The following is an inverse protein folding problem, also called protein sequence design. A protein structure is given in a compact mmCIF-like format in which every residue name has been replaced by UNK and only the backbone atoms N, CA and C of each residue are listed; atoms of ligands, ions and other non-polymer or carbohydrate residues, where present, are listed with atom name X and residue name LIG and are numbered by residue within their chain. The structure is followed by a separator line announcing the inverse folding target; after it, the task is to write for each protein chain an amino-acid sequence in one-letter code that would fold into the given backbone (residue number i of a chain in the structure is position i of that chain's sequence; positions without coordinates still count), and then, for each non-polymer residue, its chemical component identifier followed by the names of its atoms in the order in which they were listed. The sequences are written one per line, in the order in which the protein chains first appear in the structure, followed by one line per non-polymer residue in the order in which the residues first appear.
data_IF_769959962523
#
_entry.id   IF_769959962523
#
_cell.length_a   1.000
_cell.length_b   1.000
_cell.length_c   1.000
_cell.angle_alpha   90.00
_cell.angle_beta   90.00
_cell.angle_gamma   90.00
#
_symmetry.space_group_name_H-M   'P 1'
#
loop_
_entity.id
_entity.type
_entity.pdbx_description
1 polymer ?
#
# COMPACT_ATOMS: atom_id res chain seq x y z
N UNK A 1 29.29 -0.28 -14.67
CA UNK A 1 28.44 0.54 -15.72
C UNK A 1 27.24 -0.31 -14.86
N UNK A 2 25.99 0.61 -14.59
CA UNK A 2 25.11 0.21 -13.96
C UNK A 2 23.99 -0.66 -15.19
N UNK A 3 23.15 -1.90 -15.14
CA UNK A 3 22.23 -2.45 -16.17
C UNK A 3 21.39 -1.53 -16.57
N UNK A 4 21.11 -1.03 -17.67
CA UNK A 4 20.09 -0.20 -18.39
C UNK A 4 18.74 -0.73 -17.72
N UNK A 5 17.95 -0.14 -16.53
CA UNK A 5 16.50 -0.35 -16.29
C UNK A 5 15.37 -0.08 -18.02
N UNK A 6 15.46 -1.30 -18.71
CA UNK A 6 14.59 -1.31 -19.40
C UNK A 6 13.45 -1.62 -18.63
N UNK A 7 12.23 -0.33 -18.06
CA UNK A 7 10.76 -0.77 -17.90
C UNK A 7 10.33 -1.63 -18.71
N UNK A 8 9.25 -2.11 -18.46
CA UNK A 8 8.12 -2.93 -19.73
C UNK A 8 7.84 -1.86 -20.01
N UNK A 9 7.75 -1.93 -21.81
CA UNK A 9 7.09 -1.11 -22.82
C UNK A 9 5.35 -1.00 -22.69
N UNK A 10 5.15 -1.49 -21.78
CA UNK A 10 3.38 -1.65 -21.89
C UNK A 10 3.21 -2.52 -20.68
N UNK A 11 2.05 -2.09 -19.53
CA UNK A 11 1.17 -2.82 -18.68
C UNK A 11 0.20 -2.87 -19.08
N UNK A 12 -0.78 -3.83 -19.34
CA UNK A 12 -1.85 -4.10 -19.61
C UNK A 12 -2.73 -4.96 -17.92
N UNK A 13 -3.66 -4.58 -18.09
CA UNK A 13 -4.31 -4.82 -17.15
C UNK A 13 -5.62 -6.35 -17.65
N UNK A 14 -5.36 -7.40 -16.72
CA UNK A 14 -5.73 -8.23 -17.02
C UNK A 14 -7.27 -9.22 -16.46
N UNK A 15 -7.55 -8.31 -15.22
CA UNK A 15 -8.30 -8.11 -14.32
C UNK A 15 -8.60 -6.92 -13.49
N UNK A 16 -10.18 -6.55 -13.11
CA UNK A 16 -9.95 -5.33 -12.28
C UNK A 16 -10.68 -5.52 -11.06
N UNK A 17 -10.69 -5.83 -9.83
CA UNK A 17 -12.26 -6.23 -8.67
C UNK A 17 -11.86 -5.11 -7.94
N UNK A 18 -13.30 -4.90 -7.58
CA UNK A 18 -13.51 -4.01 -6.17
C UNK A 18 -12.80 -4.44 -5.13
N UNK A 19 -12.37 -3.56 -4.05
CA UNK A 19 -12.00 -3.96 -2.48
C UNK A 19 -12.84 -3.01 -1.61
N UNK A 20 -12.80 -4.07 -0.75
CA UNK A 20 -13.57 -3.20 0.72
C UNK A 20 -12.61 -2.64 1.44
N UNK A 21 -12.89 -1.84 2.48
CA UNK A 21 -12.28 -0.97 3.00
C UNK A 21 -11.45 -1.95 3.98
N UNK A 22 -12.17 -2.92 4.48
CA UNK A 22 -11.35 -3.75 5.36
C UNK A 22 -9.96 -4.44 4.57
N UNK A 23 -10.49 -4.77 3.70
CA UNK A 23 -9.46 -5.74 2.87
C UNK A 23 -8.34 -4.99 2.60
N UNK A 24 -8.72 -3.62 2.16
CA UNK A 24 -7.51 -2.86 1.59
C UNK A 24 -6.97 -2.15 2.71
N UNK A 25 -7.53 -2.36 3.88
CA UNK A 25 -6.51 -1.70 5.50
C UNK A 25 -5.60 -2.78 5.15
N UNK A 26 -6.13 -3.90 5.62
CA UNK A 26 -5.21 -5.27 5.95
C UNK A 26 -3.64 -6.13 4.81
N UNK A 27 -4.55 -5.19 3.72
CA UNK A 27 -3.45 -5.49 3.16
C UNK A 27 -2.50 -4.32 2.68
N UNK A 28 -2.85 -3.44 2.70
CA UNK A 28 -1.94 -2.35 2.78
C UNK A 28 -0.62 -2.57 4.37
N UNK A 29 -1.78 -2.79 5.86
CA UNK A 29 -0.51 -3.06 6.39
C UNK A 29 0.50 -4.21 6.59
N UNK A 30 -0.17 -5.63 5.99
CA UNK A 30 0.73 -6.74 5.07
C UNK A 30 1.69 -5.83 4.35
N UNK A 31 1.84 -5.29 3.51
CA UNK A 31 2.74 -4.42 2.49
C UNK A 31 3.87 -3.91 3.74
N UNK A 32 3.28 -2.96 4.51
CA UNK A 32 3.69 -2.14 4.68
C UNK A 32 5.49 -2.86 6.41
N UNK A 33 4.81 -3.81 6.56
CA UNK A 33 5.40 -5.24 7.49
C UNK A 33 6.12 -5.57 6.69
N UNK A 34 6.12 -6.05 5.69
CA UNK A 34 7.03 -7.08 4.66
C UNK A 34 8.04 -6.15 3.81
N UNK A 35 7.77 -4.44 3.84
CA UNK A 35 8.38 -3.71 2.96
C UNK A 35 9.58 -3.19 4.24
N UNK A 36 9.35 -2.89 5.46
CA UNK A 36 9.75 -2.44 6.34
C UNK A 36 10.78 -3.58 7.06
N UNK A 37 10.65 -4.79 6.63
CA UNK A 37 11.29 -5.87 6.92
C UNK A 37 12.69 -5.96 5.96
N UNK A 38 12.39 -5.64 4.60
CA UNK A 38 12.99 -5.47 3.18
C UNK A 38 14.31 -4.27 3.10
N UNK A 39 13.20 -3.15 3.54
CA UNK A 39 13.93 -1.59 3.14
C UNK A 39 14.83 -1.50 4.33
N UNK A 40 15.11 -2.44 5.47
CA UNK A 40 16.28 -1.77 6.36
C UNK A 40 17.66 -2.80 5.75
N UNK A 41 17.50 -3.36 4.95
CA UNK A 41 18.54 -4.64 4.34
C UNK A 41 18.90 -3.21 2.79
N UNK A 42 18.22 -1.94 2.38
CA UNK A 42 18.43 -1.55 1.25
C UNK A 42 18.77 -0.35 1.67
N UNK A 43 19.58 0.14 2.20
CA UNK A 43 19.93 1.64 2.06
C UNK A 43 19.40 2.62 0.71
N UNK A 44 18.29 3.18 1.48
CA UNK A 44 17.87 3.93 0.39
C UNK A 44 16.59 3.61 -0.39
N UNK A 45 15.18 3.70 0.23
CA UNK A 45 14.46 3.45 -0.52
C UNK A 45 12.50 4.10 -0.47
N UNK A 46 12.45 4.92 -0.90
CA UNK A 46 10.68 5.64 -0.87
C UNK A 46 10.34 5.75 0.33
N UNK A 47 10.68 6.68 1.25
CA UNK A 47 10.56 7.06 2.34
C UNK A 47 8.79 7.55 2.09
N UNK A 48 8.77 8.47 0.53
CA UNK A 48 7.45 9.25 0.72
C UNK A 48 6.13 8.15 0.38
N UNK A 49 6.09 7.49 -0.61
CA UNK A 49 5.54 6.09 -1.11
C UNK A 49 5.00 5.64 0.58
N UNK A 50 5.91 5.07 1.46
CA UNK A 50 5.56 4.49 2.60
C UNK A 50 4.92 5.38 3.77
N UNK A 51 5.10 6.84 3.85
CA UNK A 51 4.46 7.82 4.60
C UNK A 51 2.98 7.88 3.99
N UNK A 52 2.48 8.02 2.68
CA UNK A 52 1.14 8.09 2.14
C UNK A 52 0.51 7.12 2.20
N UNK A 53 0.97 6.07 2.11
CA UNK A 53 0.62 4.81 2.32
C UNK A 53 0.17 4.27 3.99
N UNK A 54 1.02 4.29 5.24
CA UNK A 54 0.52 4.80 6.29
C UNK A 54 -0.74 6.21 6.56
N UNK A 55 -0.86 6.87 6.12
CA UNK A 55 -1.16 8.09 6.24
C UNK A 55 -2.78 7.48 5.43
N UNK A 56 -2.88 6.40 4.41
CA UNK A 56 -3.94 5.48 3.69
C UNK A 56 -4.79 4.73 4.70
N UNK A 57 -3.95 3.84 5.37
CA UNK A 57 -4.15 3.19 6.61
C UNK A 57 -5.11 3.21 7.47
N UNK A 58 -4.31 4.28 8.09
CA UNK A 58 -4.87 5.53 9.24
C UNK A 58 -6.29 6.04 8.39
N UNK A 59 -6.29 6.55 7.01
CA UNK A 59 -7.78 6.99 6.86
C UNK A 59 -8.90 6.24 6.78
N UNK A 60 -8.37 4.68 6.18
CA UNK A 60 -9.28 3.50 6.29
C UNK A 60 -9.83 3.19 6.96
N UNK A 61 -9.27 2.90 8.78
CA UNK A 61 -9.25 2.68 9.52
C UNK A 61 -10.26 3.93 10.11
N UNK A 62 -10.29 5.10 10.24
CA UNK A 62 -11.18 6.38 10.72
C UNK A 62 -12.52 5.93 10.04
N UNK A 63 -12.72 5.73 8.54
CA UNK A 63 -13.69 5.60 8.34
C UNK A 63 -14.30 4.23 8.08
N UNK A 64 -13.81 2.74 8.72
CA UNK A 64 -14.46 2.04 9.85
C UNK A 64 -15.19 2.39 10.53
N UNK A 65 -14.60 3.27 11.60
CA UNK A 65 -15.00 3.62 13.21
C UNK A 65 -16.27 4.43 12.98
N UNK A 66 -15.88 5.32 11.78
CA UNK A 66 -17.09 6.27 11.97
C UNK A 66 -18.23 5.09 11.16
N UNK A 67 -18.50 4.38 10.08
CA UNK A 67 -18.97 3.16 9.85
C UNK A 67 -19.65 2.86 11.18
N UNK A 68 -19.36 2.02 11.74
CA UNK A 68 -19.54 1.19 12.93
C UNK A 68 -20.49 2.32 13.59
N UNK A 69 -19.88 3.31 13.93
CA UNK A 69 -20.65 4.85 15.28
C UNK A 69 -21.81 5.62 14.13
N UNK A 70 -22.25 4.96 13.01
CA UNK A 70 -23.26 6.02 12.62
C UNK A 70 -24.13 4.47 12.27
N UNK A 71 -24.06 3.46 12.57
CA UNK A 71 -25.31 2.02 12.53
C UNK A 71 -25.51 1.76 14.02
N UNK A 72 -25.35 2.82 15.23
CA UNK A 72 -25.88 2.28 16.58
C UNK A 72 -26.93 3.33 16.48
#
# INVERSE_FOLDING_TARGET
MDPPLHPPIRIQPQSVSPLTARDAQKQIETFLEDFRSRSTSSQGGNTAATVQLQKLAAALKEERKRKKDKTK
#
